data_IF_846756377233
#
_entry.id   IF_846756377233
#
_cell.length_a   1.000
_cell.length_b   1.000
_cell.length_c   1.000
_cell.angle_alpha   90.00
_cell.angle_beta   90.00
_cell.angle_gamma   90.00
#
_symmetry.space_group_name_H-M   'P 1'
#
loop_
_entity.id
_entity.type
_entity.pdbx_description
1 polymer ?
#
# COMPACT_ATOMS: atom_id res chain seq x y z
N UNK A 1 -10.81 -1.30 -3.09
CA UNK A 1 -9.73 -1.37 -2.00
C UNK A 1 -10.05 -2.59 -1.88
N UNK A 2 -9.34 -3.76 -1.19
CA UNK A 2 -9.35 -4.68 -0.58
C UNK A 2 -7.51 -4.72 0.81
N UNK A 3 -8.44 -5.32 2.03
CA UNK A 3 -7.59 -4.48 3.21
C UNK A 3 -7.10 -3.41 3.61
N UNK A 4 -7.73 -2.53 3.54
CA UNK A 4 -7.76 -1.11 4.40
C UNK A 4 -6.75 -0.82 5.94
N UNK A 5 -5.48 -0.78 5.94
CA UNK A 5 -5.34 -0.46 6.95
C UNK A 5 -5.21 1.06 7.14
N UNK A 6 -6.00 1.92 8.29
CA UNK A 6 -5.89 3.34 8.80
C UNK A 6 -5.12 3.74 9.47
N UNK A 7 -4.31 4.69 9.31
CA UNK A 7 -3.29 5.16 10.10
C UNK A 7 -3.91 6.66 10.84
N UNK A 8 -4.13 7.45 11.54
CA UNK A 8 -4.15 8.79 12.42
C UNK A 8 -2.71 9.66 12.70
N UNK A 9 -2.57 10.12 12.05
CA UNK A 9 -1.33 11.31 11.87
C UNK A 9 -1.62 12.75 11.38
N UNK A 10 -1.03 13.50 12.51
CA UNK A 10 -0.92 14.76 12.45
C UNK A 10 -2.27 15.58 12.28
N UNK A 11 -3.55 15.02 12.77
CA UNK A 11 -5.07 15.03 12.86
C UNK A 11 -5.77 14.50 11.64
N UNK A 12 -4.88 13.91 10.52
CA UNK A 12 -5.56 13.50 9.44
C UNK A 12 -6.02 12.13 9.32
N UNK A 13 -6.45 11.26 9.02
CA UNK A 13 -6.40 9.71 8.78
C UNK A 13 -5.73 9.84 6.98
N UNK A 14 -5.17 8.41 6.93
CA UNK A 14 -4.62 7.89 6.12
C UNK A 14 -4.93 6.52 5.95
N UNK A 15 -5.45 6.12 4.60
CA UNK A 15 -5.37 4.56 4.25
C UNK A 15 -5.12 4.34 3.05
N UNK A 16 -4.29 3.13 3.82
CA UNK A 16 -3.48 2.15 2.62
C UNK A 16 -3.93 0.93 2.18
N UNK A 17 -3.98 0.71 0.82
CA UNK A 17 -5.01 -0.64 0.57
C UNK A 17 -4.23 -0.28 -0.90
N UNK A 18 -4.81 -2.66 -1.03
CA UNK A 18 -4.47 -3.13 -2.16
C UNK A 18 -5.41 -2.85 -3.68
N UNK A 19 -4.54 -3.02 -4.20
CA UNK A 19 -5.82 -2.78 -5.69
C UNK A 19 -6.96 -3.89 -5.76
N UNK A 20 -7.84 -3.71 -5.88
CA UNK A 20 -8.87 -4.70 -5.54
C UNK A 20 -9.15 -5.92 -6.07
N UNK A 21 -8.21 -5.95 -7.07
CA UNK A 21 -8.07 -7.54 -7.83
C UNK A 21 -6.61 -7.98 -7.06
N UNK A 22 -6.18 -7.94 -6.10
CA UNK A 22 -5.39 -8.88 -5.60
C UNK A 22 -3.79 -9.02 -6.56
N UNK A 23 -3.94 -8.26 -7.22
CA UNK A 23 -2.54 -8.04 -8.33
C UNK A 23 -1.84 -6.71 -8.00
N UNK A 24 -0.44 -6.67 -7.84
CA UNK A 24 0.49 -5.40 -7.35
C UNK A 24 0.15 -4.86 -8.61
N UNK A 25 -0.91 -3.84 -8.87
CA UNK A 25 -1.07 -2.85 -9.81
C UNK A 25 -0.15 -1.49 -9.46
N UNK A 26 0.90 -1.39 -10.52
CA UNK A 26 1.68 -0.07 -10.36
C UNK A 26 0.77 1.25 -10.71
N UNK A 27 0.33 2.06 -9.79
CA UNK A 27 -0.60 3.23 -9.67
C UNK A 27 0.33 3.80 -10.97
N UNK A 28 -0.57 4.94 -11.34
CA UNK A 28 -0.19 6.02 -12.36
C UNK A 28 1.19 6.93 -11.78
N UNK A 29 1.54 6.33 -10.39
CA UNK A 29 2.99 7.05 -10.10
C UNK A 29 3.98 6.62 -10.04
N UNK A 30 3.87 5.39 -10.17
CA UNK A 30 4.84 4.36 -10.32
C UNK A 30 4.86 3.94 -8.74
N UNK A 31 3.56 3.47 -7.98
CA UNK A 31 4.09 2.90 -6.71
C UNK A 31 3.07 1.89 -6.45
N UNK A 32 3.40 1.62 -5.57
CA UNK A 32 2.88 -0.08 -5.46
C UNK A 32 1.33 0.06 -4.96
N UNK A 33 0.56 0.71 -3.83
CA UNK A 33 0.00 1.08 -2.47
C UNK A 33 -0.25 1.91 -2.90
N UNK A 34 -2.18 2.44 -3.20
CA UNK A 34 -3.02 2.98 -3.06
C UNK A 34 -3.34 4.02 -1.79
N UNK A 35 -3.08 5.29 -1.73
CA UNK A 35 -3.04 5.98 -0.49
C UNK A 35 -4.45 6.78 -0.21
N UNK A 36 -5.18 7.25 0.31
CA UNK A 36 -6.05 7.66 0.32
C UNK A 36 -6.32 8.71 1.74
N UNK A 37 -6.65 9.79 1.70
CA UNK A 37 -6.53 10.96 2.72
C UNK A 37 -7.95 11.15 2.98
N UNK A 38 -8.13 11.63 5.00
CA UNK A 38 -9.65 11.98 4.87
C UNK A 38 -9.19 12.86 6.36
N UNK A 39 -9.77 13.74 6.48
CA UNK A 39 -9.49 14.49 8.17
C UNK A 39 -11.30 13.99 8.90
N UNK A 40 -12.01 13.23 8.18
CA UNK A 40 -13.66 13.02 8.92
C UNK A 40 -13.93 11.18 9.28
N UNK A 41 -13.20 10.19 8.31
CA UNK A 41 -13.60 8.75 7.65
C UNK A 41 -14.34 8.84 6.59
N UNK A 42 -15.18 9.82 6.22
CA UNK A 42 -16.33 9.36 5.40
C UNK A 42 -15.90 10.60 4.13
N UNK A 43 -15.35 11.09 4.17
CA UNK A 43 -14.53 11.85 2.67
C UNK A 43 -12.94 11.55 2.18
N UNK A 44 -13.13 11.12 1.58
CA UNK A 44 -11.63 10.07 0.85
C UNK A 44 -11.20 10.94 -0.37
N UNK A 45 -9.87 11.10 -0.25
CA UNK A 45 -9.40 12.06 -1.15
C UNK A 45 -8.13 10.60 -1.60
N UNK A 46 -7.80 10.86 -3.01
CA UNK A 46 -6.30 9.71 -3.75
C UNK A 46 -5.27 11.12 -3.52
N UNK A 47 -4.15 10.38 -2.84
CA UNK A 47 -3.04 11.07 -2.76
C UNK A 47 -1.73 10.60 -3.39
N UNK A 48 -2.45 9.70 -4.19
CA UNK A 48 -0.80 8.53 -4.78
C UNK A 48 -1.11 7.62 -4.06
N UNK A 49 0.28 7.11 -4.54
CA UNK A 49 0.66 5.96 -3.78
C UNK A 49 2.10 5.93 -3.05
N UNK A 50 1.88 4.40 -2.14
CA UNK A 50 3.19 4.67 -1.14
C UNK A 50 3.97 2.96 -1.88
N UNK A 51 5.18 3.16 -1.74
CA UNK A 51 6.19 2.25 -1.85
C UNK A 51 6.49 2.00 -3.43
N UNK A 52 7.62 2.04 -3.69
CA UNK A 52 8.43 2.33 -4.91
C UNK A 52 9.14 0.51 -5.09
N UNK A 53 8.70 -0.15 -6.18
CA UNK A 53 8.73 -1.37 -6.60
C UNK A 53 10.14 -1.75 -5.93
N UNK A 54 10.14 -3.10 -5.12
CA UNK A 54 11.60 -3.24 -4.56
C UNK A 54 12.55 -3.88 -5.33
N UNK A 55 11.29 -4.70 -6.48
CA UNK A 55 12.50 -5.05 -7.46
C UNK A 55 12.25 -5.55 -8.73
N UNK A 56 12.76 -5.88 -9.55
CA UNK A 56 12.85 -5.44 -10.98
C UNK A 56 12.75 -6.73 -12.13
N UNK A 57 11.75 -7.34 -12.09
CA UNK A 57 10.39 -6.77 -12.71
C UNK A 57 9.61 -6.70 -11.04
N UNK A 58 8.62 -6.17 -10.70
CA UNK A 58 8.23 -5.84 -9.76
C UNK A 58 7.22 -7.22 -9.02
N UNK A 59 7.13 -7.70 -7.37
CA UNK A 59 6.69 -8.62 -7.51
C UNK A 59 4.99 -8.72 -7.97
N UNK A 60 4.91 -9.80 -8.03
CA UNK A 60 3.15 -9.83 -8.50
C UNK A 60 2.19 -9.82 -7.91
N UNK A 61 2.09 -10.12 -6.78
CA UNK A 61 1.07 -9.72 -6.04
C UNK A 61 1.78 -9.34 -4.77
N UNK A 62 1.64 -7.85 -4.00
CA UNK A 62 1.41 -7.27 -2.59
C UNK A 62 0.61 -7.24 -1.71
N UNK A 63 0.35 -7.77 -0.67
CA UNK A 63 -1.38 -8.00 0.05
C UNK A 63 -1.01 -7.08 1.62
N UNK A 64 -1.94 -6.51 1.98
CA UNK A 64 -2.05 -6.86 3.51
C UNK A 64 -1.41 -5.59 4.38
N UNK A 65 -1.10 -4.11 3.41
CA UNK A 65 0.00 -3.52 4.03
C UNK A 65 -0.45 -2.83 5.23
N UNK A 66 0.60 -2.88 6.51
CA UNK A 66 0.31 -2.03 7.85
C UNK A 66 1.68 -0.89 7.74
N UNK A 67 1.31 0.30 8.60
CA UNK A 67 2.03 1.62 8.27
C UNK A 67 2.31 1.64 9.74
N UNK A 68 3.21 2.13 10.40
CA UNK A 68 4.07 1.85 11.33
C UNK A 68 4.81 3.49 11.50
N UNK A 69 4.40 4.30 12.17
CA UNK A 69 5.25 5.37 12.36
C UNK A 69 6.03 4.93 13.44
N UNK A 70 7.48 5.64 13.54
CA UNK A 70 8.38 5.69 14.84
C UNK A 70 9.27 6.93 14.12
N UNK A 71 9.43 8.04 15.30
CA UNK A 71 10.69 9.26 14.99
C UNK A 71 10.48 9.77 13.36
N UNK A 72 9.09 10.16 13.08
CA UNK A 72 8.88 11.31 11.56
C UNK A 72 9.02 9.91 10.59
N UNK A 73 9.37 8.96 10.77
CA UNK A 73 9.70 7.89 9.49
C UNK A 73 8.23 6.72 9.70
N UNK A 74 7.46 6.58 8.23
CA UNK A 74 6.68 5.91 8.41
C UNK A 74 7.48 4.32 7.28
N UNK A 75 7.09 3.34 8.72
CA UNK A 75 7.83 1.83 7.71
C UNK A 75 6.43 0.96 7.08
N UNK A 76 6.08 1.06 6.01
CA UNK A 76 5.02 0.07 5.49
C UNK A 76 5.76 -1.82 5.64
N UNK A 77 4.97 -2.08 6.16
CA UNK A 77 5.20 -3.61 6.00
C UNK A 77 3.64 -4.49 4.74
N UNK A 78 4.60 -5.35 4.31
CA UNK A 78 3.65 -5.64 3.30
C UNK A 78 4.02 -7.11 2.91
N UNK A 79 3.14 -8.33 2.93
CA UNK A 79 3.55 -9.71 2.15
C UNK A 79 3.07 -9.41 0.62
N UNK A 80 4.25 -10.17 -0.18
CA UNK A 80 5.01 -10.19 -1.53
C UNK A 80 4.79 -12.00 -1.39
N UNK A 81 4.10 -12.25 -2.48
CA UNK A 81 4.09 -13.44 -3.41
C UNK A 81 5.09 -13.09 -4.60
N UNK A 82 6.47 -13.47 -4.63
CA UNK A 82 7.05 -13.92 -6.28
C UNK A 82 6.72 -15.22 -6.67
N UNK A 83 6.25 -14.99 -8.17
CA UNK A 83 6.35 -16.39 -8.66
C UNK A 83 7.87 -16.65 -9.04
N UNK A 84 8.53 -17.42 -7.74
CA UNK A 84 9.53 -18.57 -7.87
C UNK A 84 8.55 -19.62 -8.41
N UNK A 85 8.40 -20.45 -9.41
CA UNK A 85 8.01 -21.03 -9.67
C UNK A 85 8.85 -22.35 -9.15
N UNK A 86 7.56 -23.24 -7.98
CA UNK A 86 8.28 -24.67 -7.21
C UNK A 86 8.82 -25.78 -8.85
N UNK A 87 9.77 -25.62 -9.36
CA UNK A 87 10.62 -26.61 -9.86
C UNK A 87 10.73 -28.23 -8.99
N UNK A 88 9.54 -28.66 -8.82
CA UNK A 88 9.44 -30.01 -7.77
C UNK A 88 9.42 -30.96 -9.13
#
# INVERSE_FOLDING_TARGET
MADPFVLRWAGMYYAYGTNASGTSRIENDGKIFRVLRSSDLVQWECVGGALEPPTDPPPEACWAPEVAERDGTFYLYYSASSDEGDEG
#
